data_IF_978478536811
#
_entry.id   IF_978478536811
#
_cell.length_a   1.000
_cell.length_b   1.000
_cell.length_c   1.000
_cell.angle_alpha   90.00
_cell.angle_beta   90.00
_cell.angle_gamma   90.00
#
_symmetry.space_group_name_H-M   'P 1'
#
loop_
_entity.id
_entity.type
_entity.pdbx_description
1 polymer ?
#
# COMPACT_ATOMS: atom_id res chain seq x y z
N UNK A 1 -19.23 25.85 25.61
CA UNK A 1 -19.34 24.20 24.82
C UNK A 1 -18.73 24.18 23.96
N UNK A 2 -17.55 23.48 23.28
CA UNK A 2 -16.75 23.43 22.51
C UNK A 2 -17.99 21.90 21.50
N UNK A 3 -17.94 22.72 20.13
CA UNK A 3 -19.07 22.04 19.10
C UNK A 3 -17.43 20.80 18.84
N UNK A 4 -17.67 19.44 19.10
CA UNK A 4 -16.82 18.52 19.26
C UNK A 4 -17.08 17.65 17.55
N UNK A 5 -17.88 18.08 16.96
CA UNK A 5 -17.94 17.82 15.85
C UNK A 5 -16.43 17.48 14.73
N UNK A 6 -15.58 17.21 15.47
CA UNK A 6 -14.66 16.64 14.44
C UNK A 6 -14.95 15.99 13.19
N UNK A 7 -14.87 16.66 11.95
CA UNK A 7 -14.64 16.56 10.38
C UNK A 7 -14.58 14.78 10.43
N UNK A 8 -14.15 14.07 11.20
CA UNK A 8 -13.91 12.43 11.26
C UNK A 8 -15.16 11.86 10.57
N UNK A 9 -16.44 12.46 10.96
CA UNK A 9 -17.76 11.47 11.01
C UNK A 9 -18.27 11.05 10.18
N UNK A 10 -17.76 11.46 8.32
CA UNK A 10 -18.96 11.60 7.39
C UNK A 10 -18.24 10.14 6.39
N UNK A 11 -17.03 9.94 6.58
CA UNK A 11 -16.56 8.51 6.58
C UNK A 11 -16.44 7.77 7.08
N UNK A 12 -16.99 6.36 6.62
CA UNK A 12 -17.05 5.14 7.28
C UNK A 12 -15.39 4.60 7.33
N UNK A 13 -15.04 3.94 8.26
CA UNK A 13 -13.39 3.27 8.50
C UNK A 13 -12.82 2.87 7.06
N UNK A 14 -13.46 2.90 5.77
CA UNK A 14 -13.18 2.30 4.89
C UNK A 14 -13.43 3.25 3.85
N UNK A 15 -12.56 4.29 2.99
CA UNK A 15 -12.05 5.41 2.21
C UNK A 15 -11.73 4.48 0.82
N UNK A 16 -12.68 4.42 -0.10
CA UNK A 16 -12.58 3.80 -1.68
C UNK A 16 -11.37 4.79 -2.31
N UNK A 17 -11.32 5.32 -2.47
CA UNK A 17 -9.88 6.04 -2.92
C UNK A 17 -8.62 5.96 -2.46
N UNK A 18 -8.76 5.32 -1.09
CA UNK A 18 -7.44 4.77 -0.36
C UNK A 18 -7.28 3.40 -0.64
N UNK A 19 -8.70 2.46 -0.73
CA UNK A 19 -8.15 1.04 -0.83
C UNK A 19 -7.85 0.90 -2.34
N UNK A 20 -8.62 1.94 -3.29
CA UNK A 20 -8.27 1.68 -4.78
C UNK A 20 -6.50 2.01 -4.93
N UNK A 21 -6.29 3.28 -4.31
CA UNK A 21 -4.09 3.82 -5.01
C UNK A 21 -3.57 2.54 -4.13
N UNK A 22 -3.72 2.28 -2.63
CA UNK A 22 -2.97 0.69 -1.89
C UNK A 22 -3.34 -0.32 -3.13
N UNK A 23 -4.25 -0.37 -3.47
CA UNK A 23 -4.39 -2.05 -4.04
C UNK A 23 -3.24 -1.83 -5.23
N UNK A 24 -3.75 -0.46 -6.22
CA UNK A 24 -2.71 -0.33 -7.35
C UNK A 24 -1.33 -0.10 -6.96
N UNK A 25 -0.73 0.54 -6.32
CA UNK A 25 0.38 0.73 -5.85
C UNK A 25 0.64 -0.55 -4.97
N UNK A 26 0.37 -1.36 -4.51
CA UNK A 26 0.78 -3.21 -4.28
C UNK A 26 0.84 -3.71 -5.15
N UNK A 27 -0.11 -4.29 -5.82
CA UNK A 27 -0.01 -4.80 -7.69
C UNK A 27 1.22 -4.01 -8.48
N UNK A 28 1.27 -2.88 -8.84
CA UNK A 28 2.28 -2.43 -9.29
C UNK A 28 3.70 -2.52 -9.26
N UNK A 29 3.96 -2.76 -7.62
CA UNK A 29 5.50 -2.80 -7.32
C UNK A 29 5.58 -4.20 -7.33
N UNK A 30 4.51 -5.01 -6.91
CA UNK A 30 4.72 -6.67 -7.44
C UNK A 30 5.07 -6.71 -8.86
N UNK A 31 4.55 -6.43 -9.51
CA UNK A 31 5.00 -6.38 -11.07
C UNK A 31 6.04 -5.98 -11.49
N UNK A 32 6.40 -4.91 -10.75
CA UNK A 32 7.89 -4.02 -11.14
C UNK A 32 8.78 -5.02 -10.49
N UNK A 33 8.76 -5.54 -9.30
CA UNK A 33 9.80 -6.86 -8.81
C UNK A 33 9.97 -8.05 -10.19
N UNK A 34 8.70 -8.28 -10.24
CA UNK A 34 8.65 -10.03 -10.80
C UNK A 34 9.15 -9.72 -12.58
N UNK A 35 9.11 -8.33 -12.73
CA UNK A 35 9.18 -8.65 -14.02
C UNK A 35 10.02 -7.32 -14.49
N UNK A 36 10.50 -6.88 -14.05
CA UNK A 36 12.08 -5.83 -14.51
C UNK A 36 13.17 -6.09 -13.67
N UNK A 37 12.62 -5.92 -12.14
CA UNK A 37 14.03 -6.00 -11.60
C UNK A 37 14.25 -7.64 -10.95
N UNK A 38 13.83 -8.73 -11.20
CA UNK A 38 14.01 -10.23 -10.76
C UNK A 38 14.88 -10.44 -11.93
N UNK A 39 14.53 -10.51 -13.45
CA UNK A 39 15.15 -10.34 -14.44
C UNK A 39 16.45 -9.95 -14.77
N UNK A 40 16.46 -8.31 -14.47
CA UNK A 40 17.33 -7.84 -14.42
C UNK A 40 18.95 -7.91 -13.41
N UNK A 41 18.78 -8.55 -12.23
CA UNK A 41 19.83 -9.02 -11.39
C UNK A 41 19.99 -10.63 -11.14
N UNK A 42 18.92 -11.68 -12.27
CA UNK A 42 18.96 -12.80 -12.07
C UNK A 42 19.72 -13.64 -11.99
N UNK A 43 21.03 -13.24 -12.84
CA UNK A 43 22.37 -13.36 -13.30
C UNK A 43 23.22 -13.34 -11.85
N UNK A 44 23.32 -12.52 -11.36
CA UNK A 44 24.04 -11.94 -10.28
C UNK A 44 22.70 -12.98 -8.78
N UNK A 45 21.62 -13.46 -9.00
CA UNK A 45 21.31 -14.09 -7.69
C UNK A 45 21.63 -15.58 -8.48
N UNK A 46 21.79 -15.96 -9.30
CA UNK A 46 22.32 -17.19 -9.72
C UNK A 46 23.71 -17.47 -8.87
N UNK A 47 24.80 -16.51 -8.98
CA UNK A 47 25.26 -16.85 -8.47
C UNK A 47 25.80 -17.08 -6.94
N UNK A 48 24.87 -16.61 -6.37
CA UNK A 48 24.46 -16.99 -5.00
C UNK A 48 23.66 -18.08 -4.25
N UNK A 49 24.11 -18.34 -3.43
CA UNK A 49 23.65 -19.60 -2.56
C UNK A 49 21.87 -19.57 -2.88
N UNK A 50 21.25 -20.48 -2.31
CA UNK A 50 19.71 -20.88 -2.79
C UNK A 50 19.14 -19.67 -1.37
N UNK A 51 19.88 -19.99 -0.37
CA UNK A 51 18.79 -19.52 1.02
C UNK A 51 19.19 -17.85 0.84
N UNK A 52 20.34 -18.01 0.10
CA UNK A 52 20.40 -16.17 0.09
C UNK A 52 19.42 -15.35 -1.39
N UNK A 53 19.18 -16.21 -1.70
CA UNK A 53 18.40 -16.06 -3.14
C UNK A 53 16.87 -15.87 -2.45
N UNK A 54 16.86 -16.84 -2.02
CA UNK A 54 15.18 -16.77 -1.01
C UNK A 54 14.88 -15.67 -0.26
N UNK A 55 16.03 -15.21 0.93
CA UNK A 55 16.28 -14.30 1.84
C UNK A 55 15.87 -13.09 0.73
N UNK A 56 16.62 -12.66 -0.15
CA UNK A 56 16.67 -11.35 -1.08
C UNK A 56 14.78 -11.36 -1.40
N UNK A 57 14.28 -12.10 -1.64
CA UNK A 57 13.22 -11.88 -2.51
C UNK A 57 12.63 -11.72 -1.84
N UNK A 58 12.57 -12.63 -0.27
CA UNK A 58 11.66 -11.87 0.63
C UNK A 58 11.62 -10.67 1.22
N UNK A 59 12.75 -10.08 1.57
CA UNK A 59 12.91 -8.92 1.89
C UNK A 59 12.25 -7.98 1.01
N UNK A 60 12.31 -8.11 -0.76
CA UNK A 60 12.27 -7.28 -1.88
C UNK A 60 10.55 -7.46 -1.87
N UNK A 61 10.07 -8.12 -1.21
CA UNK A 61 8.72 -8.55 -1.67
C UNK A 61 7.73 -7.98 -0.55
N UNK A 62 8.48 -8.34 0.56
CA UNK A 62 7.87 -7.49 1.98
C UNK A 62 8.22 -5.93 1.78
N UNK A 63 9.53 -5.53 1.66
CA UNK A 63 9.34 -3.84 1.70
C UNK A 63 8.32 -3.20 0.72
N UNK A 64 8.05 -3.95 -0.78
CA UNK A 64 7.54 -3.12 -1.59
C UNK A 64 5.78 -2.87 -0.77
N UNK A 65 5.44 -4.38 -0.17
CA UNK A 65 4.21 -4.12 0.66
C UNK A 65 4.02 -3.46 1.45
N UNK A 66 5.46 -3.29 2.38
CA UNK A 66 5.24 -1.95 3.23
C UNK A 66 5.17 -0.33 2.99
N UNK A 67 5.85 -0.33 2.13
CA UNK A 67 5.89 0.53 1.08
C UNK A 67 4.66 1.00 0.67
N UNK A 68 3.68 -0.06 0.15
CA UNK A 68 2.26 0.31 -0.45
C UNK A 68 1.47 0.85 0.77
N UNK A 69 1.62 -0.18 1.95
CA UNK A 69 0.97 0.57 3.48
C UNK A 69 1.22 1.66 3.71
N UNK A 70 2.24 2.11 3.88
CA UNK A 70 2.72 3.16 3.81
C UNK A 70 2.29 4.58 3.33
N UNK A 71 2.23 4.28 2.12
CA UNK A 71 1.55 5.59 1.04
C UNK A 71 0.07 4.94 1.37
N UNK A 72 -0.51 3.75 1.67
CA UNK A 72 -1.74 4.40 1.59
C UNK A 72 -2.20 5.14 2.69
N UNK A 73 -1.88 4.23 4.09
CA UNK A 73 -1.71 5.70 5.32
C UNK A 73 -1.26 7.25 4.89
N UNK A 74 -0.26 7.09 4.33
CA UNK A 74 -0.02 8.61 4.02
C UNK A 74 -1.37 9.26 3.15
N UNK A 75 -1.91 9.06 2.52
CA UNK A 75 -2.75 9.26 1.41
C UNK A 75 -4.10 9.30 1.92
N UNK A 76 -4.54 8.34 3.16
CA UNK A 76 -5.26 9.02 3.53
C UNK A 76 -5.11 10.18 5.01
N UNK A 77 -4.19 10.21 5.80
CA UNK A 77 -3.69 11.00 6.56
C UNK A 77 -3.69 12.53 5.86
N UNK A 78 -2.99 13.01 4.30
CA UNK A 78 -3.19 14.14 3.97
C UNK A 78 -4.39 14.47 3.42
N UNK A 79 -5.51 13.67 3.20
CA UNK A 79 -6.62 13.84 2.32
C UNK A 79 -7.81 14.44 3.44
N UNK A 80 -7.61 13.50 4.82
CA UNK A 80 -8.84 13.41 5.97
C UNK A 80 -8.20 13.43 7.51
N UNK A 81 -6.82 13.75 7.12
CA UNK A 81 -6.21 13.47 8.92
C UNK A 81 -6.44 12.47 9.34
N UNK A 82 -5.53 12.12 10.62
CA UNK A 82 -5.69 10.88 11.52
C UNK A 82 -5.47 11.23 12.65
N UNK A 83 -6.70 10.35 13.50
CA UNK A 83 -6.52 10.44 14.94
C UNK A 83 -5.61 9.68 15.83
N UNK A 84 -5.52 8.74 15.35
CA UNK A 84 -4.60 7.31 15.32
C UNK A 84 -4.15 6.52 13.88
N UNK A 85 -3.00 5.70 14.46
CA UNK A 85 -2.26 5.40 13.82
C UNK A 85 -3.09 4.18 12.80
N UNK A 86 -4.28 3.59 14.10
CA UNK A 86 -5.31 2.60 13.55
C UNK A 86 -6.54 3.26 12.66
N UNK A 87 -6.43 4.24 12.16
CA UNK A 87 -7.49 4.79 11.49
C UNK A 87 -7.27 4.56 10.02
N UNK A 88 -5.88 4.13 9.18
CA UNK A 88 -5.59 4.14 8.10
C UNK A 88 -5.99 2.39 7.84
N UNK A 89 -5.74 1.70 8.86
CA UNK A 89 -5.60 0.26 8.74
C UNK A 89 -6.38 -0.40 8.27
N UNK A 90 -7.96 -0.53 8.35
CA UNK A 90 -9.21 -0.69 7.93
C UNK A 90 -9.25 -0.90 5.97
N UNK A 91 -9.28 0.56 5.68
CA UNK A 91 -8.87 0.75 3.95
C UNK A 91 -7.41 0.18 3.41
N UNK A 92 -6.72 0.30 4.36
CA UNK A 92 -5.43 -0.36 3.70
C UNK A 92 -5.15 -1.65 3.88
N UNK A 93 -5.76 -1.97 4.31
CA UNK A 93 -5.82 -3.76 4.85
C UNK A 93 -6.64 -4.24 3.60
N UNK A 94 -8.18 -3.68 3.34
CA UNK A 94 -9.20 -3.80 2.25
C UNK A 94 -8.37 -3.61 1.50
N UNK A 95 -7.11 -2.31 0.76
CA UNK A 95 -6.86 -2.54 -0.22
C UNK A 95 -6.08 -3.12 -0.44
N UNK A 96 -5.35 -4.55 0.38
CA UNK A 96 -4.19 -5.45 0.34
C UNK A 96 -5.20 -6.05 -0.17
N UNK A 97 -6.04 -6.57 0.30
CA UNK A 97 -6.77 -7.70 -0.45
C UNK A 97 -7.51 -7.92 -1.37
N UNK A 98 -8.01 -6.65 -2.00
CA UNK A 98 -8.21 -6.48 -3.39
C UNK A 98 -7.01 -6.38 -4.09
N UNK A 99 -5.20 -6.32 -3.78
CA UNK A 99 -4.38 -6.34 -4.34
C UNK A 99 -4.42 -7.73 -5.44
N UNK A 100 -4.28 -8.30 -4.03
CA UNK A 100 -4.12 -10.13 -3.92
C UNK A 100 -5.32 -10.85 -4.76
N UNK A 101 -6.24 -10.23 -4.93
CA UNK A 101 -6.95 -10.95 -6.06
C UNK A 101 -6.92 -10.54 -7.23
N UNK A 102 -6.39 -9.30 -6.90
CA UNK A 102 -6.09 -8.93 -8.71
C UNK A 102 -4.79 -9.35 -9.10
N UNK A 103 -3.56 -9.43 -7.99
CA UNK A 103 -2.42 -10.57 -8.14
C UNK A 103 -2.46 -12.03 -8.44
N UNK A 104 -3.62 -12.67 -7.70
CA UNK A 104 -4.46 -13.91 -8.25
C UNK A 104 -4.59 -14.27 -9.58
N UNK A 105 -5.53 -13.01 -9.99
CA UNK A 105 -6.21 -13.37 -11.02
C UNK A 105 -5.21 -13.28 -12.13
N UNK A 106 -3.84 -12.58 -12.37
CA UNK A 106 -2.75 -12.77 -12.95
C UNK A 106 -2.09 -13.85 -12.96
N UNK A 107 -1.93 -14.92 -11.93
CA UNK A 107 -1.18 -15.34 -11.27
C UNK A 107 -2.09 -16.76 -12.13
N UNK A 108 -3.23 -16.61 -11.74
CA UNK A 108 -4.11 -18.21 -12.68
C UNK A 108 -4.44 -17.87 -14.08
N UNK A 109 -4.39 -16.86 -14.77
CA UNK A 109 -4.10 -16.33 -16.10
C UNK A 109 -2.60 -16.94 -16.49
N UNK A 110 -1.49 -16.18 -16.03
CA UNK A 110 -0.13 -16.98 -16.29
C UNK A 110 0.18 -18.46 -16.19
N UNK A 111 -0.61 -19.06 -15.53
CA UNK A 111 -0.16 -20.36 -15.05
C UNK A 111 -1.53 -21.19 -16.38
N UNK A 112 -2.50 -20.78 -16.14
CA UNK A 112 -3.57 -21.28 -17.94
C UNK A 112 -2.30 -21.03 -19.21
N UNK A 113 -1.82 -19.84 -19.00
CA UNK A 113 -0.96 -19.37 -20.46
C UNK A 113 0.28 -21.07 -20.96
N UNK A 114 1.10 -20.95 -19.89
CA UNK A 114 1.81 -21.96 -19.40
C UNK A 114 1.86 -23.04 -18.62
N UNK A 115 0.85 -23.81 -18.70
CA UNK A 115 0.58 -25.35 -18.45
C UNK A 115 0.15 -25.10 -16.96
N UNK A 116 0.93 -24.43 -16.30
CA UNK A 116 1.40 -24.69 -14.54
C UNK A 116 0.14 -24.61 -13.81
N UNK A 117 0.76 -25.48 -12.83
CA UNK A 117 -0.87 -26.06 -11.66
C UNK A 117 -0.18 -25.55 -10.71
N UNK A 118 -0.91 -24.89 -10.04
CA UNK A 118 -0.50 -23.97 -8.91
C UNK A 118 -0.79 -24.43 -7.49
N UNK A 119 -0.19 -24.53 -6.56
CA UNK A 119 -0.27 -24.58 -5.61
C UNK A 119 -0.64 -24.29 -4.53
N UNK A 120 -2.58 -24.77 -4.22
CA UNK A 120 -3.03 -24.07 -3.72
C UNK A 120 -2.84 -23.37 -2.34
N UNK A 121 -2.10 -24.23 -1.44
CA UNK A 121 -1.61 -24.22 -0.26
C UNK A 121 -0.63 -22.87 0.04
N UNK A 122 -0.24 -22.35 -1.24
CA UNK A 122 0.50 -21.22 -1.59
C UNK A 122 -0.30 -20.11 -1.31
N UNK A 123 -1.39 -19.93 -1.89
CA UNK A 123 -2.61 -19.15 -2.01
C UNK A 123 -3.12 -18.73 -0.07
N UNK A 124 -3.20 -19.76 0.07
CA UNK A 124 -3.78 -19.12 1.69
C UNK A 124 -3.02 -18.56 2.53
N UNK A 125 -1.56 -18.99 2.03
CA UNK A 125 -0.65 -18.34 3.09
C UNK A 125 -0.14 -16.58 2.57
N UNK A 126 -0.22 -16.61 1.49
CA UNK A 126 -0.12 -15.92 0.41
C UNK A 126 -1.17 -14.64 0.69
N UNK A 127 -2.15 -14.62 1.21
CA UNK A 127 -3.19 -13.68 1.21
C UNK A 127 -2.98 -13.10 3.12
N UNK A 128 -3.00 -14.36 4.04
CA UNK A 128 -2.85 -13.14 5.06
C UNK A 128 -0.92 -12.46 5.01
N UNK A 129 -0.36 -12.97 4.18
CA UNK A 129 1.16 -12.39 4.28
C UNK A 129 0.47 -10.89 4.00
N UNK A 130 0.32 -10.53 2.70
CA UNK A 130 -0.28 -9.68 1.83
C UNK A 130 -1.02 -8.45 2.90
N UNK A 131 -1.86 -8.76 3.78
CA UNK A 131 -2.81 -8.33 5.05
C UNK A 131 -1.66 -7.49 5.99
N UNK A 132 -0.36 -8.27 6.26
CA UNK A 132 0.09 -8.31 7.35
C UNK A 132 1.28 -7.34 7.00
N UNK A 133 1.66 -7.65 5.68
CA UNK A 133 2.83 -6.70 4.86
C UNK A 133 2.57 -5.46 5.08
N UNK A 134 1.40 -5.40 4.71
CA UNK A 134 0.23 -3.73 4.15
C UNK A 134 -0.02 -3.21 5.45
N UNK A 135 -0.51 -3.92 6.22
CA UNK A 135 -0.56 -3.42 7.70
C UNK A 135 -0.08 -2.68 8.15
N UNK A 136 1.09 -3.47 8.60
CA UNK A 136 2.63 -2.84 9.29
C UNK A 136 3.04 -1.87 8.71
N UNK A 137 2.85 -1.30 7.03
CA UNK A 137 3.32 -0.44 6.59
C UNK A 137 2.13 0.79 6.95
N UNK A 138 1.38 0.50 7.25
CA UNK A 138 0.09 1.74 7.47
C UNK A 138 0.49 1.91 8.93
N UNK A 139 0.43 1.13 9.93
CA UNK A 139 1.13 1.16 11.42
C UNK A 139 2.10 2.42 11.29
N UNK A 140 3.55 2.05 10.71
CA UNK A 140 4.57 2.48 10.54
C UNK A 140 4.18 4.47 10.27
N UNK A 141 3.08 4.99 9.73
CA UNK A 141 3.04 6.36 9.83
C UNK A 141 2.34 7.10 10.88
N UNK A 142 3.31 7.85 11.21
CA UNK A 142 2.81 8.74 12.65
C UNK A 142 1.33 9.51 11.86
N UNK A 143 0.30 9.55 12.98
CA UNK A 143 -0.94 10.23 12.91
C UNK A 143 -1.11 11.91 12.77
N UNK A 144 -1.84 12.57 12.51
CA UNK A 144 -1.99 13.95 12.50
C UNK A 144 -2.72 14.21 11.74
N UNK A 145 -2.75 16.26 11.41
CA UNK A 145 -4.26 16.95 11.09
C UNK A 145 -3.70 16.27 9.41
N UNK A 146 -4.88 16.69 8.33
CA UNK A 146 -4.74 17.11 7.20
C UNK A 146 -3.79 17.62 6.57
N UNK A 147 -2.75 17.31 5.75
CA UNK A 147 -1.75 18.31 4.85
C UNK A 147 -2.71 19.35 4.07
N UNK A 148 -3.89 19.58 4.22
CA UNK A 148 -4.99 20.59 3.75
C UNK A 148 -5.44 22.03 4.22
N UNK A 149 -4.59 22.19 5.19
CA UNK A 149 -4.59 23.56 6.04
C UNK A 149 -3.69 23.86 6.31
N UNK A 150 -3.06 25.45 5.81
CA UNK A 150 -4.11 26.36 5.78
C UNK A 150 -4.19 27.09 4.72
N UNK A 151 -5.46 27.73 4.54
CA UNK A 151 -6.19 28.78 3.51
C UNK A 151 -6.10 30.35 3.92
N UNK A 152 -6.22 30.13 5.70
CA UNK A 152 -5.04 31.59 5.95
C UNK A 152 -3.65 32.19 5.12
N UNK A 153 -3.20 31.06 5.17
CA UNK A 153 -1.91 31.04 4.30
C UNK A 153 -1.94 31.63 3.10
N UNK A 154 -3.15 31.18 2.37
CA UNK A 154 -3.60 31.41 0.88
C UNK A 154 -4.14 32.83 1.00
N UNK A 155 -4.79 33.73 2.10
CA UNK A 155 -5.63 34.87 2.20
C UNK A 155 -3.83 36.09 2.29
N UNK A 156 -3.03 35.47 2.81
CA UNK A 156 -2.11 36.67 3.46
C UNK A 156 -0.70 36.74 1.99
N UNK A 157 -0.59 35.18 1.27
CA UNK A 157 -0.19 35.57 -0.22
C UNK A 157 -1.31 36.44 -1.32
N UNK A 158 -2.21 36.20 -1.00
CA UNK A 158 -3.29 36.80 -1.90
C UNK A 158 -3.15 38.06 -2.22
N UNK A 159 -3.64 38.51 -0.71
CA UNK A 159 -3.50 40.29 -0.10
C UNK A 159 -1.97 40.95 -0.05
N UNK A 160 -0.93 40.10 -0.42
CA UNK A 160 0.41 40.65 -0.86
C UNK A 160 0.87 40.83 -2.49
N UNK A 161 -0.53 40.68 -3.14
CA UNK A 161 -0.02 40.80 -4.80
C UNK A 161 -1.13 41.87 -5.39
N UNK A 162 -1.91 42.94 -4.90
CA UNK A 162 -2.46 44.10 -4.89
C UNK A 162 -1.81 45.28 -4.85
N UNK A 163 -0.61 45.61 -4.40
CA UNK A 163 -0.08 47.03 -4.74
C UNK A 163 0.78 47.29 -5.53
#
# INVERSE_FOLDING_TARGET
MVDDRSPFVEHGPVVPVVVARTATIAVGLTLLLGLILLPSIGDVLAEVSQGVTLGVLVLLTTGSRVAAGVFGARLLRRRYGTGGRGDAVPSVVLGAAVAFLAYLGLVLLSASAVGYEDSWWRLMVELPRWVVEVGLGALLVTPGPTEQYDPALRRFVGAGSAH
#
